data_IF_895798868856
#
_entry.id   IF_895798868856
#
_cell.length_a   1.000
_cell.length_b   1.000
_cell.length_c   1.000
_cell.angle_alpha   90.00
_cell.angle_beta   90.00
_cell.angle_gamma   90.00
#
_symmetry.space_group_name_H-M   'P 1'
#
loop_
_entity.id
_entity.type
_entity.pdbx_description
1 polymer ?
#
# COMPACT_ATOMS: atom_id res chain seq x y z
N UNK A 1 -4.07 -34.69 4.43
CA UNK A 1 -5.29 -35.79 3.98
C UNK A 1 -5.89 -36.56 5.29
N UNK A 2 -4.77 -37.02 5.83
CA UNK A 2 -4.89 -38.21 6.93
C UNK A 2 -4.98 -37.04 8.20
N UNK A 3 -4.81 -36.46 8.48
CA UNK A 3 -4.47 -35.72 9.94
C UNK A 3 -6.01 -34.96 9.73
N UNK A 4 -6.47 -34.10 8.53
CA UNK A 4 -7.57 -33.29 8.76
C UNK A 4 -9.19 -34.36 7.85
N UNK A 5 -8.67 -35.33 7.53
CA UNK A 5 -9.60 -36.27 6.95
C UNK A 5 -10.78 -35.45 6.15
N UNK A 6 -9.78 -35.17 4.93
CA UNK A 6 -10.31 -33.92 4.06
C UNK A 6 -10.00 -34.55 2.53
N UNK A 7 -10.60 -34.50 1.91
CA UNK A 7 -10.41 -34.96 0.10
C UNK A 7 -9.06 -34.39 -0.66
N UNK A 8 -8.45 -34.43 -1.44
CA UNK A 8 -7.70 -34.03 -2.50
C UNK A 8 -7.79 -32.64 -3.33
N UNK A 9 -9.18 -33.03 -3.62
CA UNK A 9 -9.79 -32.44 -4.28
C UNK A 9 -9.84 -30.85 -3.23
N UNK A 10 -10.72 -31.00 -2.30
CA UNK A 10 -10.34 -30.10 -1.03
C UNK A 10 -9.16 -29.05 -0.82
N UNK A 11 -8.17 -29.95 -0.75
CA UNK A 11 -6.82 -29.71 -0.10
C UNK A 11 -6.48 -28.98 -1.37
N UNK A 12 -6.47 -29.30 -2.75
CA UNK A 12 -5.57 -28.30 -3.86
C UNK A 12 -6.71 -27.15 -4.31
N UNK A 13 -8.35 -27.16 -3.60
CA UNK A 13 -8.85 -25.83 -4.17
C UNK A 13 -8.29 -24.99 -2.86
N UNK A 14 -8.15 -25.42 -1.63
CA UNK A 14 -7.31 -24.65 -0.56
C UNK A 14 -6.06 -23.72 -0.87
N UNK A 15 -5.44 -24.59 -1.66
CA UNK A 15 -3.75 -24.48 -1.78
C UNK A 15 -4.18 -23.21 -2.76
N UNK A 16 -4.91 -23.74 -4.34
CA UNK A 16 -5.37 -22.43 -4.78
C UNK A 16 -6.04 -21.10 -4.57
N UNK A 17 -6.71 -21.24 -3.33
CA UNK A 17 -7.04 -20.17 -3.14
C UNK A 17 -6.19 -19.43 -2.39
N UNK A 18 -5.48 -19.73 -1.45
CA UNK A 18 -4.44 -18.90 -0.70
C UNK A 18 -3.05 -19.02 -1.45
N UNK A 19 -2.85 -19.57 -2.57
CA UNK A 19 -2.30 -18.70 -3.95
C UNK A 19 -2.17 -17.45 -4.61
N UNK A 20 -4.34 -17.87 -4.89
CA UNK A 20 -4.54 -16.53 -5.06
C UNK A 20 -4.56 -15.27 -4.33
N UNK A 21 -4.67 -15.32 -2.67
CA UNK A 21 -4.53 -14.72 -2.31
C UNK A 21 -2.80 -14.36 -1.34
N UNK A 22 -2.06 -15.08 -2.34
CA UNK A 22 -0.67 -15.13 -2.58
C UNK A 22 -0.02 -15.58 -0.67
N UNK A 23 -0.63 -16.18 -0.65
CA UNK A 23 -0.18 -17.11 0.85
C UNK A 23 0.96 -17.84 0.76
N UNK A 24 1.00 -18.70 -0.67
CA UNK A 24 1.99 -19.74 -1.20
C UNK A 24 2.35 -19.36 -2.75
N UNK A 25 3.26 -20.03 -2.87
CA UNK A 25 3.90 -20.52 -4.40
C UNK A 25 3.52 -21.96 -4.57
N UNK A 26 2.80 -22.05 -5.62
CA UNK A 26 3.07 -23.43 -6.09
C UNK A 26 4.12 -23.59 -7.67
N UNK A 27 4.92 -24.24 -7.14
CA UNK A 27 6.39 -24.46 -7.76
C UNK A 27 6.27 -26.03 -8.57
N UNK A 28 6.03 -25.87 -9.70
CA UNK A 28 6.04 -27.39 -10.25
C UNK A 28 7.44 -28.25 -10.51
N UNK A 29 7.52 -29.69 -9.54
CA UNK A 29 8.54 -30.01 -9.45
C UNK A 29 9.01 -29.61 -7.69
N UNK A 30 9.16 -28.53 -7.34
CA UNK A 30 9.20 -28.16 -5.68
C UNK A 30 8.29 -27.83 -4.97
N UNK A 31 7.03 -28.30 -4.72
CA UNK A 31 5.63 -28.38 -3.97
C UNK A 31 5.48 -27.01 -4.00
N UNK A 32 4.74 -26.93 -3.36
CA UNK A 32 3.97 -26.07 -2.43
C UNK A 32 4.61 -25.01 -1.17
N UNK A 33 5.42 -24.23 -1.73
CA UNK A 33 5.92 -23.00 -0.56
C UNK A 33 4.92 -21.96 0.23
N UNK A 34 5.20 -22.02 1.27
CA UNK A 34 4.46 -20.78 2.09
C UNK A 34 5.50 -19.40 1.85
N UNK A 35 4.61 -18.59 1.23
CA UNK A 35 5.69 -17.01 1.58
C UNK A 35 5.63 -16.51 2.54
N UNK A 36 7.15 -16.65 2.78
CA UNK A 36 6.98 -16.37 4.60
C UNK A 36 6.87 -15.14 5.37
N UNK A 37 5.65 -13.86 4.49
CA UNK A 37 5.39 -13.00 4.68
C UNK A 37 3.84 -12.84 4.40
N UNK A 38 3.55 -13.66 5.32
CA UNK A 38 2.12 -13.49 5.75
C UNK A 38 1.88 -12.07 6.73
N UNK A 39 2.42 -11.07 6.77
CA UNK A 39 2.39 -9.87 7.92
C UNK A 39 3.87 -10.61 8.74
N UNK A 40 4.97 -10.11 8.57
CA UNK A 40 5.46 -10.21 9.79
C UNK A 40 4.98 -9.29 10.43
N UNK A 41 4.79 -8.94 11.77
CA UNK A 41 4.16 -8.20 12.72
C UNK A 41 5.04 -7.26 12.62
N UNK A 42 6.35 -6.84 12.16
CA UNK A 42 6.95 -5.70 12.13
C UNK A 42 7.32 -4.63 10.74
N UNK A 43 6.55 -5.70 9.68
CA UNK A 43 6.98 -4.72 8.25
C UNK A 43 5.49 -4.59 7.84
N UNK A 44 4.77 -3.43 7.59
CA UNK A 44 4.41 -2.89 6.43
C UNK A 44 4.68 -2.92 5.07
N UNK A 45 4.17 -3.85 4.51
CA UNK A 45 4.48 -3.76 2.77
C UNK A 45 3.70 -3.06 1.78
N UNK A 46 3.92 -1.83 1.14
CA UNK A 46 3.54 -0.64 0.82
C UNK A 46 2.70 -0.86 -0.41
N UNK A 47 3.20 -2.20 -0.91
CA UNK A 47 3.13 -2.56 -2.45
C UNK A 47 3.39 -3.68 -2.38
N UNK A 48 2.63 -4.98 -2.81
CA UNK A 48 3.23 -5.82 -3.22
C UNK A 48 3.18 -5.67 -4.56
N UNK A 49 4.11 -5.04 -5.15
CA UNK A 49 3.76 -5.08 -6.90
C UNK A 49 5.08 -6.42 -7.39
N UNK A 50 4.07 -7.51 -7.78
CA UNK A 50 5.26 -9.03 -7.66
C UNK A 50 5.60 -8.83 -8.77
N UNK A 51 6.46 -8.24 -9.40
CA UNK A 51 6.77 -7.94 -10.65
C UNK A 51 8.27 -7.25 -10.59
N UNK A 52 8.43 -6.58 -9.40
CA UNK A 52 10.04 -6.07 -9.56
C UNK A 52 10.99 -6.90 -8.48
N UNK A 53 11.98 -6.77 -8.56
CA UNK A 53 13.06 -7.63 -8.39
C UNK A 53 13.97 -6.39 -6.88
N UNK A 54 13.01 -5.09 -6.51
CA UNK A 54 13.29 -4.49 -5.51
C UNK A 54 11.96 -4.35 -4.76
N UNK A 55 11.77 -4.48 -3.66
CA UNK A 55 10.74 -4.54 -2.48
C UNK A 55 10.90 -3.16 -1.98
N UNK A 56 9.85 -2.19 -1.61
CA UNK A 56 9.88 -1.26 -0.94
C UNK A 56 8.73 -1.45 0.03
N UNK A 57 9.48 -1.50 1.61
CA UNK A 57 8.88 -2.03 2.49
C UNK A 57 8.59 -0.29 4.04
N UNK A 58 8.00 -0.34 4.70
CA UNK A 58 7.82 0.29 5.87
C UNK A 58 7.96 -0.49 7.20
N UNK A 59 9.06 -0.24 7.96
CA UNK A 59 8.85 -1.02 9.11
C UNK A 59 8.51 -0.12 10.31
N UNK A 60 7.78 -1.11 11.04
CA UNK A 60 7.81 -0.36 12.46
C UNK A 60 9.19 -0.13 13.50
N UNK A 61 9.59 1.00 13.97
CA UNK A 61 10.80 0.82 15.02
C UNK A 61 9.87 0.99 16.06
N UNK A 62 9.45 1.67 16.37
CA UNK A 62 8.80 2.27 17.92
C UNK A 62 7.11 2.26 17.92
N UNK A 63 6.76 1.49 17.32
CA UNK A 63 5.28 1.19 16.88
C UNK A 63 4.21 0.91 18.28
N UNK A 64 3.50 1.53 19.10
CA UNK A 64 2.90 1.01 20.04
C UNK A 64 1.92 -0.13 19.80
N UNK A 65 1.67 -1.35 19.90
CA UNK A 65 0.61 -1.93 19.51
C UNK A 65 0.82 -2.69 18.07
N UNK A 66 1.64 -3.22 17.36
CA UNK A 66 1.79 -3.04 15.98
C UNK A 66 0.86 -4.29 15.54
N UNK A 67 0.24 -5.21 16.40
CA UNK A 67 -1.16 -6.15 16.65
C UNK A 67 -2.37 -5.65 16.18
N UNK A 68 -1.98 -3.99 16.62
CA UNK A 68 -3.57 -3.41 16.04
C UNK A 68 -3.79 -2.30 14.88
N UNK A 69 -2.97 -2.72 13.89
CA UNK A 69 -3.29 -1.72 12.77
C UNK A 69 -4.24 -1.60 12.41
N UNK A 70 -4.86 -0.60 11.67
CA UNK A 70 -6.01 -0.07 10.76
C UNK A 70 -5.73 1.15 10.23
N UNK A 71 -6.54 1.11 9.09
CA UNK A 71 -7.00 2.72 8.01
C UNK A 71 -8.30 2.96 8.56
N UNK A 72 -7.99 4.30 8.90
CA UNK A 72 -8.98 4.52 9.42
C UNK A 72 -9.43 5.95 8.62
N UNK A 73 -10.80 6.59 8.55
CA UNK A 73 -10.88 8.20 8.29
C UNK A 73 -10.53 8.29 6.55
N UNK A 74 -11.09 6.97 5.78
CA UNK A 74 -11.24 6.44 4.18
C UNK A 74 -12.43 7.74 4.02
N UNK A 75 -12.04 8.26 3.17
CA UNK A 75 -12.97 9.39 2.45
C UNK A 75 -12.65 9.56 0.32
N UNK A 76 -13.73 9.70 0.09
CA UNK A 76 -12.95 9.26 -1.07
C UNK A 76 -14.08 10.79 -2.08
N UNK A 77 -13.28 11.81 -2.55
CA UNK A 77 -14.22 12.74 -3.23
C UNK A 77 -13.51 12.94 -4.37
N UNK A 78 -14.49 13.82 -5.44
CA UNK A 78 -13.92 14.26 -6.38
C UNK A 78 -13.40 15.44 -6.47
N UNK A 79 -12.16 15.76 -6.86
CA UNK A 79 -11.61 17.22 -6.98
C UNK A 79 -10.62 17.60 -8.22
N UNK A 80 -10.73 18.91 -8.40
CA UNK A 80 -10.00 19.04 -9.39
C UNK A 80 -8.69 19.14 -9.22
N UNK A 81 -7.84 18.74 -10.67
CA UNK A 81 -6.14 18.05 -10.68
C UNK A 81 -5.76 19.83 -10.58
N UNK A 82 -4.62 19.66 -9.43
CA UNK A 82 -4.02 21.31 -9.22
C UNK A 82 -3.09 20.93 -10.06
N UNK A 83 -1.91 21.51 -10.33
CA UNK A 83 -0.41 21.98 -11.26
C UNK A 83 0.24 20.41 -11.10
N UNK A 84 0.02 19.89 -9.56
CA UNK A 84 1.28 19.14 -9.38
C UNK A 84 0.53 17.88 -10.05
N UNK A 85 -0.72 17.39 -9.59
CA UNK A 85 -1.36 16.46 -9.60
C UNK A 85 -1.99 15.91 -11.05
N UNK A 86 -2.07 17.21 -12.15
CA UNK A 86 -2.61 16.75 -13.72
C UNK A 86 -1.19 17.01 -14.19
N UNK A 87 -0.06 17.27 -13.93
CA UNK A 87 1.35 16.84 -14.69
C UNK A 87 1.91 15.21 -13.82
N UNK A 88 1.31 14.89 -12.80
CA UNK A 88 1.52 13.46 -12.25
C UNK A 88 0.92 12.68 -13.23
N UNK A 89 -0.78 13.09 -13.13
CA UNK A 89 -1.32 12.19 -13.83
C UNK A 89 -1.66 12.02 -15.25
N UNK A 90 -0.77 13.40 -16.20
CA UNK A 90 -0.47 13.84 -17.69
C UNK A 90 -1.82 13.72 -17.89
N UNK A 91 -3.01 14.65 -16.94
CA UNK A 91 -4.52 15.36 -17.19
C UNK A 91 -4.38 17.05 -17.13
N UNK A 92 -5.16 17.26 -18.19
CA UNK A 92 -5.32 19.12 -18.40
C UNK A 92 -5.09 19.64 -16.84
N UNK A 93 -5.04 20.69 -16.29
CA UNK A 93 -5.27 21.41 -14.89
C UNK A 93 -6.76 21.30 -14.74
N UNK A 94 -7.38 21.24 -13.38
CA UNK A 94 -8.81 21.29 -13.35
C UNK A 94 -9.25 19.76 -13.95
N UNK A 95 -8.47 18.82 -14.76
CA UNK A 95 -9.45 17.47 -14.87
C UNK A 95 -9.98 17.28 -13.58
N UNK A 96 -11.29 16.37 -13.48
CA UNK A 96 -11.66 16.00 -12.71
C UNK A 96 -10.95 14.50 -11.90
N UNK A 97 -10.47 14.67 -11.20
CA UNK A 97 -9.70 13.15 -10.55
C UNK A 97 -10.33 12.84 -8.91
N UNK A 98 -10.43 11.86 -8.75
CA UNK A 98 -10.79 10.63 -6.98
C UNK A 98 -9.09 11.33 -6.13
N UNK A 99 -9.64 11.65 -5.01
CA UNK A 99 -9.16 11.72 -3.67
C UNK A 99 -9.26 11.03 -3.13
N UNK A 100 -8.48 10.08 -2.93
CA UNK A 100 -8.78 8.73 -1.77
C UNK A 100 -7.96 9.27 -0.34
N UNK A 101 -8.22 9.67 0.54
CA UNK A 101 -7.52 10.05 2.05
C UNK A 101 -7.93 8.80 3.26
N UNK A 102 -6.67 8.64 3.73
CA UNK A 102 -6.75 7.38 4.33
C UNK A 102 -5.45 7.65 5.74
N UNK A 103 -6.33 7.78 7.22
CA UNK A 103 -4.87 7.52 7.96
C UNK A 103 -4.51 6.25 8.71
N UNK A 104 -3.22 5.99 8.79
CA UNK A 104 -2.91 4.32 9.14
C UNK A 104 -2.80 4.80 10.80
N UNK A 105 -3.54 4.27 11.38
CA UNK A 105 -2.88 4.25 12.97
C UNK A 105 -2.35 2.57 13.69
N UNK A 106 -1.80 2.71 14.49
CA UNK A 106 -1.67 1.56 15.31
C UNK A 106 -2.48 1.69 16.84
N UNK A 107 -3.19 1.05 16.90
CA UNK A 107 -4.22 1.39 18.00
C UNK A 107 -5.02 2.71 17.69
N UNK A 108 -4.67 3.37 18.64
CA UNK A 108 -5.08 5.32 18.43
C UNK A 108 -3.62 5.86 18.49
N UNK A 109 -2.51 5.66 17.95
CA UNK A 109 -2.07 6.35 17.33
C UNK A 109 -1.35 6.25 16.14
N UNK A 110 -1.72 7.51 15.59
CA UNK A 110 -1.11 7.79 14.11
C UNK A 110 -0.58 7.75 13.46
N UNK A 111 0.25 6.78 12.36
CA UNK A 111 1.57 6.55 12.25
C UNK A 111 1.92 7.22 10.85
N UNK A 112 0.48 6.88 9.98
CA UNK A 112 1.05 7.98 8.60
C UNK A 112 -0.38 8.94 8.27
N UNK A 113 -0.15 9.51 7.19
CA UNK A 113 -1.35 10.38 6.24
C UNK A 113 -1.37 10.01 5.00
N UNK A 114 -1.95 9.35 4.15
CA UNK A 114 -2.12 8.84 3.07
C UNK A 114 -2.91 9.87 2.06
N UNK A 115 -3.31 10.36 0.71
CA UNK A 115 -3.55 10.67 -0.46
C UNK A 115 -3.43 10.19 -1.80
N UNK A 116 -4.59 9.92 -2.36
CA UNK A 116 -4.09 9.06 -3.27
C UNK A 116 -4.71 10.09 -4.45
N UNK A 117 -4.35 10.26 -5.12
CA UNK A 117 -5.04 11.24 -6.54
C UNK A 117 -5.42 9.78 -7.86
N UNK A 118 -6.33 9.19 -8.30
CA UNK A 118 -6.73 8.76 -9.16
C UNK A 118 -7.18 9.02 -10.39
N UNK A 119 -7.12 8.18 -11.45
CA UNK A 119 -8.19 8.99 -12.84
C UNK A 119 -9.53 8.78 -12.90
N UNK A 120 -10.35 9.26 -12.84
CA UNK A 120 -12.10 9.41 -13.13
C UNK A 120 -11.98 8.33 -14.18
N UNK A 121 -11.40 8.46 -15.24
CA UNK A 121 -11.68 7.80 -16.43
C UNK A 121 -11.59 6.06 -16.22
N UNK A 122 -10.23 6.21 -15.99
CA UNK A 122 -9.96 4.81 -15.13
C UNK A 122 -10.74 3.92 -14.53
N UNK A 123 -11.43 4.68 -13.70
CA UNK A 123 -12.33 3.93 -12.39
C UNK A 123 -13.68 4.83 -11.97
N UNK A 124 -14.72 4.12 -13.03
CA UNK A 124 -16.11 5.28 -13.07
C UNK A 124 -16.20 4.60 -11.61
N UNK A 125 -17.34 5.52 -11.03
CA UNK A 125 -17.83 5.39 -9.89
C UNK A 125 -16.99 4.81 -8.31
N UNK A 126 -15.68 4.94 -8.46
CA UNK A 126 -14.83 5.02 -7.03
C UNK A 126 -15.40 5.55 -5.94
N UNK A 127 -15.93 7.08 -6.37
CA UNK A 127 -17.00 7.71 -5.16
C UNK A 127 -17.81 6.74 -4.77
N UNK A 128 -18.77 5.73 -4.90
CA UNK A 128 -19.47 5.30 -4.86
C UNK A 128 -19.86 4.22 -4.12
N UNK A 129 -17.77 3.86 -4.01
CA UNK A 129 -17.79 2.75 -2.91
C UNK A 129 -17.76 3.39 -1.83
N UNK A 130 -18.06 2.16 -0.66
CA UNK A 130 -18.88 2.84 1.15
C UNK A 130 -17.68 2.03 1.42
N UNK A 131 -17.36 0.71 1.53
CA UNK A 131 -16.65 0.01 1.98
C UNK A 131 -15.19 0.40 2.30
N UNK A 132 -14.65 0.16 3.39
CA UNK A 132 -13.08 0.32 3.88
C UNK A 132 -12.01 -0.74 3.38
N UNK A 133 -11.75 -0.16 2.46
CA UNK A 133 -10.06 -1.14 2.10
C UNK A 133 -8.92 -0.72 2.70
N UNK A 134 -7.85 -1.34 3.07
CA UNK A 134 -7.03 -1.54 3.35
C UNK A 134 -6.09 -0.69 2.35
N UNK A 135 -5.67 -1.40 1.31
CA UNK A 135 -4.88 -1.52 0.35
C UNK A 135 -5.58 -1.06 -0.81
N UNK A 136 -5.19 0.30 -2.08
CA UNK A 136 -5.99 0.40 -2.92
C UNK A 136 -5.73 -0.44 -3.83
N UNK A 137 -4.68 -0.63 -4.04
CA UNK A 137 -4.09 -1.47 -5.58
C UNK A 137 -4.64 -2.81 -5.62
N UNK A 138 -5.21 -3.67 -4.57
CA UNK A 138 -5.56 -4.91 -4.44
C UNK A 138 -7.82 -5.01 -4.57
N UNK A 139 -8.20 -3.51 -4.16
CA UNK A 139 -9.32 -2.89 -4.37
C UNK A 139 -9.72 -2.75 -5.87
N UNK A 140 -8.21 -1.70 -6.73
CA UNK A 140 -8.63 -1.46 -8.23
C UNK A 140 -8.45 -2.54 -8.99
N UNK A 141 -7.49 -3.62 -8.99
CA UNK A 141 -7.22 -4.63 -9.24
C UNK A 141 -8.32 -5.67 -9.75
N UNK A 142 -9.62 -6.22 -8.52
CA UNK A 142 -10.72 -6.67 -8.25
C UNK A 142 -11.39 -5.96 -9.07
N UNK A 143 -11.83 -4.84 -9.01
CA UNK A 143 -13.31 -3.94 -9.27
C UNK A 143 -13.02 -3.64 -11.02
N UNK A 144 -11.56 -2.81 -11.07
CA UNK A 144 -11.23 -2.40 -12.17
C UNK A 144 -10.44 -3.52 -13.41
N UNK A 145 -10.01 -4.46 -12.95
CA UNK A 145 -8.96 -5.11 -14.24
C UNK A 145 -8.02 -4.37 -14.18
N UNK A 146 -7.32 -3.36 -13.62
CA UNK A 146 -6.11 -3.15 -13.58
C UNK A 146 -5.08 -3.65 -14.32
N UNK A 147 -4.22 -3.57 -15.47
CA UNK A 147 -2.85 -4.27 -15.37
C UNK A 147 -2.01 -2.88 -15.38
N UNK A 148 -1.73 -2.74 -13.89
CA UNK A 148 -0.41 -2.09 -13.10
C UNK A 148 1.02 -2.25 -13.85
N UNK A 149 1.36 -1.71 -14.15
CA UNK A 149 3.01 -1.70 -14.96
C UNK A 149 3.72 -1.32 -14.28
N UNK A 150 3.85 -0.27 -12.55
CA UNK A 150 4.96 0.00 -11.88
C UNK A 150 4.62 1.30 -11.37
N UNK A 151 5.53 1.41 -10.63
CA UNK A 151 5.78 3.08 -10.25
C UNK A 151 7.20 3.69 -10.05
N UNK A 152 6.79 4.81 -9.80
CA UNK A 152 8.33 5.24 -9.44
C UNK A 152 7.98 6.22 -8.27
N UNK A 153 8.39 6.32 -7.08
CA UNK A 153 8.75 6.57 -5.85
C UNK A 153 9.83 8.06 -5.71
N UNK A 154 9.51 8.98 -4.88
CA UNK A 154 10.33 9.94 -4.77
C UNK A 154 10.36 10.22 -3.38
N UNK A 155 11.24 10.10 -2.66
CA UNK A 155 11.43 10.45 -0.91
C UNK A 155 12.63 11.52 -0.96
N UNK A 156 11.68 12.19 0.25
CA UNK A 156 11.96 13.24 0.98
C UNK A 156 11.33 13.64 2.36
N UNK A 157 12.72 14.29 3.09
CA UNK A 157 12.42 14.77 4.85
C UNK A 157 11.36 15.79 4.61
N UNK A 158 10.69 16.12 5.36
CA UNK A 158 9.63 17.27 5.25
C UNK A 158 9.84 17.55 6.54
N UNK A 159 9.23 19.17 7.12
CA UNK A 159 8.53 19.27 8.65
C UNK A 159 6.93 18.84 8.55
N UNK A 160 6.74 18.49 9.76
CA UNK A 160 5.40 18.29 9.58
C UNK A 160 4.43 20.29 9.61
N UNK A 161 3.40 20.22 8.91
CA UNK A 161 2.35 21.62 9.15
C UNK A 161 1.64 21.74 9.95
N UNK A 162 0.75 22.57 9.92
CA UNK A 162 -0.48 22.88 11.40
C UNK A 162 -0.97 21.42 10.45
N UNK A 163 -1.20 21.39 9.12
CA UNK A 163 -2.23 20.21 9.19
C UNK A 163 -2.09 18.71 9.28
N UNK A 164 -0.57 18.79 8.86
CA UNK A 164 -0.33 16.98 9.74
C UNK A 164 0.20 17.21 10.80
N UNK A 165 0.28 17.98 11.90
CA UNK A 165 0.15 18.03 13.18
C UNK A 165 -1.22 17.49 13.96
N UNK A 166 -2.34 17.98 13.17
CA UNK A 166 -3.90 17.85 13.67
C UNK A 166 -3.99 16.58 13.30
N UNK A 167 -3.42 15.75 12.38
CA UNK A 167 -3.73 14.70 11.99
C UNK A 167 -2.96 13.54 12.43
N UNK A 168 -1.74 13.61 12.34
CA UNK A 168 -0.82 12.67 12.84
C UNK A 168 -0.75 12.97 14.97
N UNK A 169 -1.31 13.99 14.95
CA UNK A 169 -1.05 14.13 16.62
C UNK A 169 0.36 14.32 16.77
N UNK A 170 1.06 15.58 16.36
CA UNK A 170 2.35 15.46 16.30
C UNK A 170 2.35 17.19 16.42
N UNK A 171 3.65 17.75 17.13
CA UNK A 171 3.90 19.01 17.01
C UNK A 171 4.62 19.88 15.83
N UNK A 172 4.14 20.83 15.57
CA UNK A 172 4.24 21.79 14.25
C UNK A 172 6.05 21.49 14.03
N UNK A 173 6.84 21.07 12.79
CA UNK A 173 7.92 20.73 12.47
C UNK A 173 8.65 19.88 12.85
N UNK A 174 8.01 18.97 13.60
CA UNK A 174 8.23 17.34 13.66
C UNK A 174 9.10 16.40 12.26
N UNK A 175 10.45 15.73 12.24
CA UNK A 175 10.31 15.79 11.16
C UNK A 175 9.56 14.52 10.74
N UNK A 176 9.26 14.00 9.23
CA UNK A 176 8.68 13.19 8.45
C UNK A 176 9.24 12.94 7.31
N UNK A 177 9.02 11.67 6.92
CA UNK A 177 9.22 11.28 5.81
C UNK A 177 8.72 11.58 4.61
N UNK A 178 8.47 12.58 3.77
CA UNK A 178 7.53 12.46 2.27
C UNK A 178 7.52 11.60 1.61
N UNK A 179 6.85 10.98 1.20
CA UNK A 179 6.83 10.02 -0.09
C UNK A 179 5.45 10.24 -1.01
N UNK A 180 6.15 10.19 -2.53
CA UNK A 180 5.10 10.96 -3.53
C UNK A 180 5.62 9.61 -4.17
N UNK A 181 4.73 9.18 -5.18
CA UNK A 181 4.47 7.93 -5.72
C UNK A 181 3.49 8.36 -7.20
N UNK A 182 3.83 8.29 -7.98
CA UNK A 182 3.51 8.01 -9.69
C UNK A 182 3.13 6.38 -10.28
N UNK A 183 2.23 6.16 -10.17
CA UNK A 183 1.64 5.08 -10.85
C UNK A 183 1.09 4.63 -11.93
N UNK A 184 1.71 3.83 -12.75
CA UNK A 184 0.90 3.52 -13.90
C UNK A 184 0.56 2.04 -14.64
N UNK A 185 -0.22 1.87 -15.43
CA UNK A 185 -1.03 1.13 -15.86
C UNK A 185 -0.21 1.40 -17.81
N UNK A 186 -0.59 0.06 -18.52
CA UNK A 186 -0.75 0.06 -19.83
C UNK A 186 -1.35 1.25 -20.49
N UNK A 187 -2.27 1.85 -19.82
CA UNK A 187 -2.71 3.60 -20.52
C UNK A 187 -2.12 4.32 -19.70
N UNK A 188 -0.93 4.64 -19.08
CA UNK A 188 -0.43 5.58 -18.40
C UNK A 188 -0.45 5.96 -17.29
N UNK A 189 -0.18 6.94 -16.75
CA UNK A 189 -0.17 7.61 -15.23
C UNK A 189 -1.76 7.34 -14.59
N UNK A 190 -2.06 6.42 -13.69
CA UNK A 190 -3.52 5.98 -12.83
C UNK A 190 -3.38 7.13 -11.72
N UNK A 191 -2.79 6.63 -10.91
CA UNK A 191 -2.11 7.05 -9.95
C UNK A 191 -1.33 7.94 -9.26
N UNK A 192 -1.56 9.34 -8.63
CA UNK A 192 -0.21 10.04 -7.73
C UNK A 192 -0.62 10.05 -6.45
N UNK A 193 0.06 9.52 -5.77
CA UNK A 193 0.03 9.32 -4.44
C UNK A 193 1.17 10.13 -3.50
N UNK A 194 0.80 10.84 -1.67
CA UNK A 194 1.46 11.86 -1.22
C UNK A 194 1.43 10.84 0.00
N UNK A 195 2.37 10.56 1.03
CA UNK A 195 2.30 9.91 1.97
C UNK A 195 3.24 11.28 2.64
N UNK A 196 2.54 11.27 3.99
CA UNK A 196 3.53 12.02 5.40
C UNK A 196 3.71 10.65 6.34
N UNK A 197 4.61 10.72 6.85
CA UNK A 197 4.79 9.10 7.06
C UNK A 197 5.99 9.60 8.70
N UNK A 198 5.31 9.10 10.35
CA UNK A 198 6.02 9.56 11.18
C UNK A 198 7.90 8.71 11.31
N UNK A 199 8.71 9.51 11.28
CA UNK A 199 9.97 8.65 11.46
C UNK A 199 10.47 8.42 13.06
N UNK A 200 9.60 9.02 13.67
CA UNK A 200 9.93 8.24 14.87
C UNK A 200 9.36 7.09 15.47
N UNK A 201 8.62 6.20 14.36
CA UNK A 201 7.63 5.17 14.60
C UNK A 201 7.70 4.55 13.77
N UNK A 202 8.12 4.96 12.41
CA UNK A 202 8.11 3.89 11.36
C UNK A 202 9.73 4.08 10.24
N UNK A 203 10.49 3.08 9.57
CA UNK A 203 11.41 3.36 8.73
C UNK A 203 11.07 2.94 7.81
N UNK A 204 11.67 3.45 6.44
CA UNK A 204 11.39 3.11 4.93
C UNK A 204 12.53 2.29 4.73
N UNK A 205 12.46 0.74 4.23
CA UNK A 205 13.31 -0.11 4.08
C UNK A 205 13.31 -0.69 2.25
N UNK A 206 14.14 -0.30 2.25
CA UNK A 206 14.51 -0.98 0.09
C UNK A 206 15.39 -1.78 -0.02
N UNK A 207 15.25 -3.39 -0.36
CA UNK A 207 15.55 -4.07 -0.67
C UNK A 207 15.81 -4.32 -2.04
N UNK A 208 17.36 -4.30 -2.32
CA UNK A 208 17.64 -4.17 -3.73
C UNK A 208 18.21 -5.76 -3.76
N UNK A 209 17.49 -6.78 -4.81
CA UNK A 209 18.37 -7.90 -5.15
C UNK A 209 17.68 -8.92 -4.36
N UNK A 210 19.03 -10.14 -4.05
CA UNK A 210 17.94 -11.17 -3.23
C UNK A 210 18.86 -10.52 -1.94
N UNK A 211 17.74 -11.24 -0.98
CA UNK A 211 18.34 -10.56 0.45
C UNK A 211 19.57 -11.32 1.02
N UNK A 212 20.54 -10.93 1.90
CA UNK A 212 21.74 -11.14 1.72
C UNK A 212 21.34 -10.99 3.34
N UNK A 213 20.90 -10.63 4.21
CA UNK A 213 21.10 -10.83 5.53
C UNK A 213 19.79 -12.20 5.55
N UNK A 214 20.00 -12.44 6.58
CA UNK A 214 19.68 -13.42 7.88
C UNK A 214 17.85 -12.73 7.99
N UNK A 215 16.95 -13.44 8.44
CA UNK A 215 16.08 -12.35 9.21
C UNK A 215 16.16 -12.18 10.52
N UNK A 216 17.39 -11.73 11.38
CA UNK A 216 18.05 -11.84 12.66
C UNK A 216 18.47 -10.89 12.81
N UNK A 217 17.75 -9.32 12.68
CA UNK A 217 18.06 -8.57 12.92
C UNK A 217 16.87 -7.62 14.03
N UNK A 218 16.66 -8.88 14.95
CA UNK A 218 15.94 -8.28 16.88
C UNK A 218 16.44 -7.15 16.34
#
# INVERSE_FOLDING_TARGET
>A
ERIYSVSRTTVRRAIAKLSEEGYVQVRQGYGTMVLKNIYPSETFEFSRLHHFENTLSIRHVNVPNPEKMSARGMYINTVPADKVVSEALQVKLNTPVFRVQRIFYSGETPLMFLNNYVRTDFFPGLDQHTEQFWDLYPFLVRNYNVDYQGCTEYLSAAAADLVDSQILHISPGTPLLNSRRIAACNLGPLEYAVLRIRTDLMELCITMGPSVWPDTLN
#
